data_IF_368230132041
#
_entry.id   IF_368230132041
#
_cell.length_a   1.000
_cell.length_b   1.000
_cell.length_c   1.000
_cell.angle_alpha   90.00
_cell.angle_beta   90.00
_cell.angle_gamma   90.00
#
_symmetry.space_group_name_H-M   'P 1'
#
loop_
_entity.id
_entity.type
_entity.pdbx_description
1 polymer ?
#
# COMPACT_ATOMS: atom_id res chain seq x y z
N UNK A 1 4.82 -14.27 4.79
CA UNK A 1 3.55 -14.96 4.60
C UNK A 1 2.24 -14.31 5.38
N UNK A 2 1.72 -13.58 5.40
CA UNK A 2 0.52 -13.15 6.36
C UNK A 2 -0.62 -14.05 6.65
N UNK A 3 -0.57 -15.30 7.46
CA UNK A 3 -1.50 -16.61 8.12
C UNK A 3 -2.90 -15.65 8.63
N UNK A 4 -3.24 -14.19 8.85
CA UNK A 4 -4.54 -14.11 9.01
C UNK A 4 -5.39 -13.31 8.30
N UNK A 5 -4.81 -12.80 6.80
CA UNK A 5 -5.46 -12.58 6.03
C UNK A 5 -5.16 -12.70 4.80
N UNK A 6 -4.00 -14.18 4.96
CA UNK A 6 -4.21 -15.19 3.83
C UNK A 6 -3.41 -14.45 2.29
N UNK A 7 -1.94 -14.00 2.70
CA UNK A 7 -1.38 -12.87 1.82
C UNK A 7 -0.04 -13.02 1.65
N UNK A 8 0.82 -13.43 0.53
CA UNK A 8 2.07 -13.76 0.52
C UNK A 8 2.60 -12.18 0.15
N UNK A 9 4.10 -11.98 0.74
CA UNK A 9 4.56 -10.90 0.23
C UNK A 9 5.73 -11.75 -0.64
N UNK A 10 6.14 -11.00 -1.48
CA UNK A 10 7.58 -11.36 -1.98
C UNK A 10 8.75 -10.81 -1.63
N UNK A 11 10.36 -11.07 -1.17
CA UNK A 11 11.09 -10.58 -1.03
C UNK A 11 11.89 -9.96 -2.48
N UNK A 12 11.53 -10.63 -3.66
CA UNK A 12 12.22 -10.23 -4.70
C UNK A 12 10.63 -9.67 -5.80
N UNK A 13 10.74 -9.09 -5.99
CA UNK A 13 9.81 -8.75 -7.73
C UNK A 13 10.14 -10.07 -8.85
N UNK A 14 9.10 -10.39 -9.03
CA UNK A 14 8.92 -11.59 -10.11
C UNK A 14 9.31 -10.79 -11.71
N UNK A 15 10.36 -11.70 -12.52
CA UNK A 15 10.29 -11.67 -13.37
C UNK A 15 8.92 -11.56 -14.44
N UNK A 16 8.84 -10.93 -15.40
CA UNK A 16 7.78 -11.33 -16.76
C UNK A 16 7.62 -12.62 -17.15
N UNK A 17 8.67 -13.35 -17.27
CA UNK A 17 8.19 -14.71 -17.69
C UNK A 17 8.22 -15.79 -16.32
N UNK A 18 8.37 -15.24 -15.26
CA UNK A 18 8.33 -15.97 -14.36
C UNK A 18 6.99 -16.61 -13.67
N UNK A 19 6.57 -17.62 -13.32
CA UNK A 19 5.35 -18.29 -12.96
C UNK A 19 5.37 -18.41 -11.47
N UNK A 20 4.58 -18.08 -10.87
CA UNK A 20 4.30 -18.26 -9.33
C UNK A 20 3.31 -19.14 -9.09
N UNK A 21 3.14 -20.36 -8.29
CA UNK A 21 2.50 -21.01 -7.73
C UNK A 21 2.63 -21.90 -6.75
N UNK A 22 1.63 -22.02 -5.89
CA UNK A 22 1.88 -22.44 -4.08
C UNK A 22 0.50 -23.45 -3.98
N UNK A 23 1.10 -24.51 -2.99
CA UNK A 23 0.23 -25.34 -2.28
C UNK A 23 0.56 -24.92 -0.91
N UNK A 24 -0.76 -24.90 -0.32
CA UNK A 24 -1.31 -24.38 1.24
C UNK A 24 -2.06 -25.14 2.16
N UNK A 25 -2.12 -25.36 3.63
CA UNK A 25 -3.10 -25.96 4.37
C UNK A 25 -2.86 -24.93 5.00
N UNK A 26 -4.58 -24.35 5.77
CA UNK A 26 -4.94 -23.54 6.84
C UNK A 26 -6.46 -24.81 7.50
N UNK A 27 -6.41 -24.29 8.76
CA UNK A 27 -7.59 -24.65 9.64
C UNK A 27 -8.32 -24.00 9.92
N UNK A 28 -9.67 -23.95 9.81
CA UNK A 28 -10.48 -23.24 10.19
C UNK A 28 -12.22 -23.76 10.36
N UNK A 29 -12.15 -23.37 11.92
CA UNK A 29 -13.44 -24.22 12.75
C UNK A 29 -13.06 -25.44 13.54
N UNK A 30 -11.76 -26.05 13.12
CA UNK A 30 -11.33 -27.18 13.25
C UNK A 30 -11.33 -28.14 11.89
N UNK A 31 -11.83 -27.56 10.87
CA UNK A 31 -11.52 -28.05 10.05
C UNK A 31 -10.42 -28.06 8.77
N UNK A 32 -9.36 -28.66 8.60
CA UNK A 32 -8.67 -28.85 7.71
C UNK A 32 -8.92 -28.64 6.37
N UNK A 33 -8.47 -27.75 5.85
CA UNK A 33 -8.70 -27.39 3.94
C UNK A 33 -6.98 -27.38 3.53
N UNK A 34 -6.90 -28.23 2.00
CA UNK A 34 -6.16 -28.08 1.19
C UNK A 34 -5.81 -27.28 0.51
N UNK A 35 -5.19 -26.83 -0.23
CA UNK A 35 -5.24 -26.46 -1.56
C UNK A 35 -3.92 -26.27 -2.52
N UNK A 36 -3.86 -27.26 -3.25
CA UNK A 36 -2.73 -27.90 -4.31
C UNK A 36 -2.28 -29.01 -3.35
N UNK A 37 -1.42 -30.02 -4.00
CA UNK A 37 -0.40 -30.81 -3.62
C UNK A 37 0.66 -30.62 -2.94
N UNK A 38 1.17 -31.46 -1.96
CA UNK A 38 3.04 -31.27 -1.29
C UNK A 38 3.30 -32.49 -1.83
N UNK A 39 4.83 -32.25 -2.05
CA UNK A 39 5.35 -33.22 -2.29
C UNK A 39 5.68 -34.61 -1.30
N UNK A 40 5.37 -34.63 -0.31
CA UNK A 40 4.75 -35.77 0.84
C UNK A 40 3.49 -36.11 0.98
N UNK A 41 2.81 -36.13 -0.30
CA UNK A 41 0.95 -36.21 -0.95
C UNK A 41 1.86 -37.61 -1.55
N UNK A 42 2.75 -38.21 -1.98
CA UNK A 42 2.82 -39.68 -2.67
C UNK A 42 2.65 -39.11 -4.39
N UNK A 43 3.31 -38.05 -4.93
CA UNK A 43 3.14 -37.82 -6.11
C UNK A 43 4.79 -38.16 -6.84
N UNK A 44 4.06 -39.01 -7.41
CA UNK A 44 6.03 -39.60 -7.61
C UNK A 44 6.00 -39.66 -9.18
N UNK A 45 7.27 -39.26 -9.68
CA UNK A 45 7.82 -39.04 -10.87
C UNK A 45 7.08 -40.54 -11.76
N UNK A 46 6.86 -39.97 -12.99
CA UNK A 46 7.37 -38.80 -14.19
C UNK A 46 5.60 -38.17 -13.67
N UNK A 47 4.91 -38.01 -12.61
CA UNK A 47 3.48 -37.55 -12.34
C UNK A 47 3.90 -36.00 -11.45
N UNK A 48 3.16 -34.81 -12.24
CA UNK A 48 3.45 -33.60 -11.90
C UNK A 48 2.11 -33.13 -10.75
N UNK A 49 3.30 -32.60 -9.88
CA UNK A 49 2.33 -31.78 -8.55
C UNK A 49 0.94 -30.63 -8.97
N UNK A 50 0.25 -30.95 -8.91
CA UNK A 50 -1.03 -29.88 -9.05
C UNK A 50 -1.05 -28.37 -7.98
N UNK A 51 -0.98 -27.66 -8.40
CA UNK A 51 -0.25 -26.39 -7.49
C UNK A 51 -1.88 -25.68 -8.06
N UNK A 52 -1.67 -24.09 -6.76
CA UNK A 52 -2.62 -23.01 -6.78
C UNK A 52 -2.13 -21.76 -7.58
N UNK A 53 -2.10 -21.76 -8.95
CA UNK A 53 -1.36 -20.54 -9.96
C UNK A 53 -1.84 -19.40 -9.01
N UNK A 54 -0.43 -18.15 -9.12
CA UNK A 54 -1.18 -17.18 -8.46
C UNK A 54 -0.07 -15.83 -9.11
N UNK A 55 0.55 -16.17 -10.08
CA UNK A 55 1.01 -15.07 -11.45
C UNK A 55 1.62 -16.23 -12.56
N UNK A 56 0.86 -16.12 -13.99
CA UNK A 56 1.23 -16.66 -15.16
C UNK A 56 2.15 -15.67 -15.69
N UNK A 57 2.94 -16.29 -16.70
CA UNK A 57 3.85 -15.46 -17.52
C UNK A 57 2.87 -14.41 -18.45
N UNK A 58 1.92 -14.20 -18.58
CA UNK A 58 0.80 -13.53 -19.54
C UNK A 58 -0.25 -13.11 -18.32
N UNK A 59 0.28 -11.84 -18.59
CA UNK A 59 -0.51 -10.75 -17.07
C UNK A 59 -2.06 -10.25 -18.05
N UNK A 60 -3.32 -10.96 -17.90
CA UNK A 60 -3.95 -10.69 -18.41
C UNK A 60 -5.02 -9.83 -17.32
N UNK A 61 -5.95 -8.66 -17.30
CA UNK A 61 -7.02 -8.15 -15.98
C UNK A 61 -7.80 -8.78 -16.34
N UNK A 62 -8.31 -9.32 -17.54
CA UNK A 62 -9.67 -10.28 -17.59
C UNK A 62 -9.93 -11.37 -17.18
N UNK A 63 -8.76 -11.74 -16.45
CA UNK A 63 -8.61 -13.09 -16.19
C UNK A 63 -8.55 -13.32 -14.12
N UNK A 64 -9.40 -14.51 -13.75
CA UNK A 64 -9.36 -13.77 -11.92
C UNK A 64 -8.24 -14.27 -11.18
N UNK A 65 -6.97 -14.71 -12.22
CA UNK A 65 -5.30 -13.95 -11.72
C UNK A 65 -5.10 -13.04 -10.97
N UNK A 66 -5.69 -11.99 -12.07
CA UNK A 66 -5.34 -10.75 -12.01
C UNK A 66 -5.68 -9.76 -10.51
N UNK A 67 -7.14 -10.34 -9.65
CA UNK A 67 -7.61 -10.14 -8.59
C UNK A 67 -6.90 -10.61 -7.54
N UNK A 68 -6.15 -11.49 -7.64
CA UNK A 68 -5.10 -12.52 -6.39
C UNK A 68 -4.03 -11.28 -6.77
N UNK A 69 -3.78 -10.33 -7.59
CA UNK A 69 -2.67 -9.73 -7.22
C UNK A 69 -3.00 -8.49 -6.09
N UNK A 70 -2.15 -8.15 -5.02
CA UNK A 70 -2.67 -6.81 -4.28
C UNK A 70 -2.25 -5.58 -5.06
N UNK A 71 -3.08 -4.79 -5.00
CA UNK A 71 -2.85 -3.46 -5.56
C UNK A 71 -3.03 -2.49 -4.37
N UNK A 72 -2.77 -2.39 -3.10
CA UNK A 72 -2.82 -1.93 -2.58
C UNK A 72 -1.99 -1.41 -1.15
N UNK A 73 -0.67 -2.02 -1.66
CA UNK A 73 0.88 -1.90 -0.88
C UNK A 73 1.55 -0.85 -1.87
N UNK A 74 1.81 0.45 -0.83
CA UNK A 74 2.28 1.49 -1.46
C UNK A 74 3.89 1.72 -0.78
N UNK A 75 5.07 2.12 -1.37
CA UNK A 75 6.20 1.82 -0.58
C UNK A 75 6.16 3.39 -0.86
N UNK A 76 6.84 4.09 0.74
CA UNK A 76 7.47 4.87 1.12
C UNK A 76 8.61 5.74 0.50
N UNK A 77 9.49 4.46 0.02
CA UNK A 77 10.92 4.69 -0.37
C UNK A 77 11.40 4.87 1.23
N UNK A 78 10.77 4.33 2.33
CA UNK A 78 11.97 4.01 3.51
C UNK A 78 12.25 2.90 4.06
N UNK A 79 13.23 3.31 5.06
CA UNK A 79 13.61 2.05 5.71
C UNK A 79 13.32 2.03 7.59
N UNK A 80 13.05 1.21 8.16
CA UNK A 80 13.43 1.03 9.66
C UNK A 80 12.74 2.45 9.99
N UNK A 81 11.14 2.51 9.59
CA UNK A 81 10.07 3.53 9.97
C UNK A 81 9.95 3.73 11.15
N UNK A 82 10.72 5.04 12.12
CA UNK A 82 10.48 5.20 13.67
C UNK A 82 8.55 5.57 13.71
N UNK A 83 7.80 5.13 14.65
CA UNK A 83 6.53 5.91 14.46
C UNK A 83 6.76 7.02 15.39
N UNK A 84 7.74 7.34 16.61
CA UNK A 84 8.18 8.73 16.46
C UNK A 84 8.08 9.68 15.47
N UNK A 85 7.20 10.70 15.93
CA UNK A 85 7.03 12.06 14.79
C UNK A 85 6.93 11.71 13.05
N UNK A 86 5.97 10.22 12.95
CA UNK A 86 5.46 9.56 11.99
C UNK A 86 4.50 10.62 11.42
N UNK A 87 4.33 11.13 10.25
CA UNK A 87 2.74 11.62 10.10
C UNK A 87 3.10 11.03 8.43
N UNK A 88 2.02 10.25 8.18
CA UNK A 88 1.24 10.16 7.19
C UNK A 88 0.02 10.94 6.57
N UNK A 89 -0.48 10.98 5.08
CA UNK A 89 -1.63 11.87 4.89
C UNK A 89 -1.55 11.15 3.63
N UNK A 90 -2.78 11.02 3.36
CA UNK A 90 -3.58 11.09 1.59
C UNK A 90 -4.00 11.99 1.37
N UNK A 91 -3.15 12.70 0.19
CA UNK A 91 -3.99 14.04 -0.56
C UNK A 91 -4.22 13.68 -1.89
N UNK A 92 -5.60 14.96 -2.24
CA UNK A 92 -6.25 14.65 -3.44
C UNK A 92 -5.77 15.94 -3.91
N UNK A 93 -5.29 15.71 -5.05
CA UNK A 93 -4.94 16.65 -6.24
C UNK A 93 -5.92 17.98 -6.90
N UNK A 94 -6.81 18.52 -6.07
CA UNK A 94 -7.91 19.50 -6.43
C UNK A 94 -7.84 19.76 -7.94
N UNK A 95 -8.80 19.00 -9.14
CA UNK A 95 -8.55 19.25 -10.63
C UNK A 95 -8.92 20.88 -10.68
N UNK A 96 -9.76 21.61 -9.56
CA UNK A 96 -10.10 23.27 -10.59
C UNK A 96 -9.27 23.93 -9.91
N UNK A 97 -8.33 23.53 -8.97
CA UNK A 97 -7.36 24.78 -8.44
C UNK A 97 -6.32 24.41 -8.21
N UNK A 98 -5.52 23.13 -8.61
CA UNK A 98 -4.38 22.41 -8.93
C UNK A 98 -3.38 22.15 -7.72
N UNK A 99 -4.13 22.49 -6.33
CA UNK A 99 -3.92 22.12 -4.90
C UNK A 99 -3.92 21.06 -4.51
N UNK A 100 -3.17 20.54 -3.65
CA UNK A 100 -3.49 18.89 -2.93
C UNK A 100 -3.92 19.05 -1.94
N UNK A 101 -5.41 18.67 -1.59
CA UNK A 101 -6.09 19.21 -0.32
C UNK A 101 -6.24 17.44 0.50
N UNK A 102 -6.56 17.51 1.63
CA UNK A 102 -6.91 15.94 2.47
C UNK A 102 -7.71 15.42 2.35
N UNK A 103 -8.98 16.09 1.55
CA UNK A 103 -10.59 15.05 1.27
C UNK A 103 -10.77 15.51 0.20
N UNK A 104 -12.16 14.78 -0.33
CA UNK A 104 -12.49 15.00 -1.44
C UNK A 104 -13.60 15.96 -1.62
N UNK A 105 -13.46 17.14 -2.65
CA UNK A 105 -14.31 18.11 -2.74
C UNK A 105 -15.68 18.18 -2.67
N UNK A 106 -15.82 17.18 -2.57
CA UNK A 106 -17.67 16.08 -2.92
C UNK A 106 -18.15 15.49 -1.37
N UNK A 107 -19.42 15.77 -1.32
CA UNK A 107 -20.47 15.47 -0.31
C UNK A 107 -20.11 13.71 -0.74
N UNK A 108 -20.36 13.11 0.28
CA UNK A 108 -20.23 12.98 1.62
C UNK A 108 -18.62 12.59 2.10
N UNK A 109 -17.95 13.41 1.42
CA UNK A 109 -15.98 13.06 1.85
C UNK A 109 -15.54 14.93 2.09
N UNK A 110 -16.33 15.84 2.10
CA UNK A 110 -15.94 17.13 1.73
C UNK A 110 -15.71 17.51 2.86
N UNK A 111 -15.39 17.23 4.38
CA UNK A 111 -15.65 17.61 5.39
C UNK A 111 -14.78 16.06 6.60
N UNK A 112 -14.32 14.95 5.62
CA UNK A 112 -13.50 13.79 5.96
C UNK A 112 -12.05 13.80 5.54
N UNK A 113 -10.94 13.85 6.31
CA UNK A 113 -9.94 13.48 5.50
C UNK A 113 -9.62 12.52 5.40
N UNK A 114 -8.58 12.11 4.20
CA UNK A 114 -9.00 10.94 3.26
C UNK A 114 -8.11 9.79 3.90
N UNK A 115 -6.86 10.32 5.08
CA UNK A 115 -6.68 9.23 5.37
C UNK A 115 -7.83 8.26 6.50
N UNK A 116 -9.22 9.08 6.88
CA UNK A 116 -9.71 8.47 7.64
C UNK A 116 -10.88 8.05 6.38
N UNK A 117 -11.07 8.70 5.74
CA UNK A 117 -12.58 7.70 4.82
C UNK A 117 -11.80 6.71 3.84
N UNK A 118 -10.56 6.29 3.53
CA UNK A 118 -9.60 4.99 2.75
C UNK A 118 -9.17 4.28 4.27
N UNK A 119 -9.95 4.54 5.43
CA UNK A 119 -9.96 3.23 6.27
C UNK A 119 -8.37 3.28 6.87
N UNK A 120 -7.16 4.06 6.91
CA UNK A 120 -5.98 4.44 7.50
C UNK A 120 -6.32 5.22 8.83
N UNK A 121 -6.84 5.64 9.16
CA UNK A 121 -7.49 6.33 10.70
C UNK A 121 -8.41 5.48 11.57
N UNK A 122 -8.68 5.03 11.81
CA UNK A 122 -9.31 4.20 12.75
C UNK A 122 -9.52 4.31 14.24
N UNK A 123 -8.10 4.52 14.90
CA UNK A 123 -8.13 4.44 16.57
C UNK A 123 -7.72 5.19 16.76
N UNK A 124 -7.88 5.92 18.26
CA UNK A 124 -7.22 6.96 18.79
C UNK A 124 -5.92 6.25 19.30
N UNK A 125 -5.46 7.33 20.04
CA UNK A 125 -3.48 7.02 20.73
C UNK A 125 -3.97 5.61 21.93
N UNK A 126 -5.32 5.51 22.23
CA UNK A 126 -5.44 4.61 22.87
C UNK A 126 -5.51 3.16 22.47
N UNK A 127 -5.83 3.26 21.62
CA UNK A 127 -6.19 1.93 20.31
C UNK A 127 -7.64 2.00 20.69
N UNK A 128 -8.54 2.64 20.93
CA UNK A 128 -9.97 2.57 20.96
C UNK A 128 -10.42 2.85 19.45
N UNK A 129 -11.56 2.57 19.06
CA UNK A 129 -12.56 2.23 17.30
C UNK A 129 -12.47 4.07 17.83
N UNK A 130 -11.86 5.06 17.76
CA UNK A 130 -12.42 6.24 17.35
C UNK A 130 -11.42 6.94 16.43
N UNK A 131 -11.64 7.42 15.00
CA UNK A 131 -10.45 7.97 14.74
C UNK A 131 -10.55 9.09 14.97
N UNK A 132 -9.11 9.63 14.72
CA UNK A 132 -8.09 11.04 15.22
C UNK A 132 -7.90 11.88 14.34
N UNK A 133 -8.05 11.61 13.38
CA UNK A 133 -7.58 12.13 11.72
C UNK A 133 -6.27 12.42 11.93
N UNK A 134 -5.27 11.43 12.45
CA UNK A 134 -4.23 10.29 12.26
C UNK A 134 -3.64 8.92 11.91
N UNK A 135 -2.60 8.68 10.90
CA UNK A 135 -2.86 7.68 10.67
C UNK A 135 -2.26 6.29 11.51
N UNK A 136 -3.50 5.43 11.71
CA UNK A 136 -3.31 4.44 12.40
C UNK A 136 -1.87 3.98 12.61
N UNK A 137 -0.44 4.01 13.10
CA UNK A 137 0.78 3.36 12.99
C UNK A 137 0.76 1.84 13.42
N UNK A 138 0.27 1.06 12.78
CA UNK A 138 0.02 -0.17 13.08
C UNK A 138 1.08 -1.17 12.28
N UNK A 139 2.13 -0.99 13.24
CA UNK A 139 3.47 -2.44 12.44
C UNK A 139 3.28 -3.59 11.99
N UNK A 140 4.10 -4.22 11.33
CA UNK A 140 4.17 -5.69 10.95
C UNK A 140 2.77 -5.77 9.61
N UNK A 141 2.29 -5.00 9.12
CA UNK A 141 1.41 -5.52 8.39
C UNK A 141 1.53 -6.54 7.49
N UNK A 142 2.81 -6.66 6.65
CA UNK A 142 2.82 -7.97 6.09
C UNK A 142 2.85 -9.40 7.02
N UNK A 143 2.41 -9.40 8.35
CA UNK A 143 2.68 -10.49 9.02
C UNK A 143 1.38 -10.35 10.03
N UNK A 144 1.48 -9.51 10.67
CA UNK A 144 0.03 -9.65 11.49
C UNK A 144 -0.94 -8.80 10.92
N UNK A 145 -1.42 -7.71 10.14
CA UNK A 145 -2.73 -7.09 9.43
C UNK A 145 -2.22 -5.92 9.72
N UNK A 146 -1.43 -5.22 10.56
CA UNK A 146 -1.42 -3.88 11.07
C UNK A 146 -1.12 -3.03 9.35
N UNK A 147 -1.04 -1.99 9.28
CA UNK A 147 -1.45 -0.82 8.32
C UNK A 147 0.21 -0.51 7.98
N UNK A 148 1.19 -0.45 8.59
CA UNK A 148 2.41 -0.23 7.72
C UNK A 148 4.03 -1.36 8.19
N UNK A 149 4.24 -2.03 7.45
CA UNK A 149 5.58 -2.36 7.62
C UNK A 149 6.94 -1.59 7.60
N UNK A 150 7.36 -1.12 9.01
CA UNK A 150 8.10 0.03 9.40
C UNK A 150 9.63 -0.39 8.75
N UNK A 151 10.06 -1.78 8.76
CA UNK A 151 11.13 -2.18 8.34
C UNK A 151 11.79 -1.87 7.03
N UNK A 152 10.73 -2.03 5.92
CA UNK A 152 10.85 -1.57 4.41
C UNK A 152 10.15 -0.61 3.92
N UNK A 153 9.22 0.61 4.94
CA UNK A 153 8.63 1.48 4.95
C UNK A 153 6.85 1.47 3.40
N UNK A 154 6.97 0.20 3.99
CA UNK A 154 5.68 0.31 2.99
C UNK A 154 4.20 0.06 4.02
N UNK A 155 3.43 0.64 3.39
CA UNK A 155 1.90 1.28 4.10
C UNK A 155 1.41 0.14 3.16
N UNK A 156 0.10 -0.32 4.05
CA UNK A 156 -1.08 -1.10 3.68
C UNK A 156 -2.62 -0.87 4.06
N UNK A 157 -3.04 -0.24 2.63
CA UNK A 157 -4.40 0.19 2.86
C UNK A 157 -5.31 -1.05 3.70
N UNK A 158 -6.29 -0.80 4.52
CA UNK A 158 -7.08 -1.98 4.92
C UNK A 158 -8.08 -2.67 3.95
N UNK A 159 -8.21 -1.90 2.60
CA UNK A 159 -9.39 -2.59 1.59
C UNK A 159 -8.56 -2.83 0.28
N UNK A 160 -9.31 -3.62 -0.50
CA UNK A 160 -8.09 -3.82 -2.07
C UNK A 160 -8.05 -3.41 -2.59
N UNK A 161 -9.24 -1.85 -2.96
CA UNK A 161 -8.95 -0.89 -4.23
C UNK A 161 -9.46 0.10 -3.71
N UNK A 162 -8.99 1.13 -2.58
CA UNK A 162 -8.79 2.14 -1.86
C UNK A 162 -9.39 3.36 -2.80
N UNK A 163 -8.88 3.47 -4.30
CA UNK A 163 -8.45 4.55 -4.57
C UNK A 163 -10.12 4.15 -5.59
N UNK A 164 -10.34 2.79 -6.00
CA UNK A 164 -11.10 2.27 -6.76
C UNK A 164 -12.95 1.94 -6.43
N UNK A 165 -13.18 0.61 -6.24
CA UNK A 165 -14.46 0.52 -5.80
C UNK A 165 -14.48 1.00 -4.53
N UNK A 166 -13.76 0.77 -3.34
CA UNK A 166 -13.82 1.36 -2.13
C UNK A 166 -14.50 2.85 -1.90
N UNK A 167 -13.76 4.18 -2.78
CA UNK A 167 -13.67 5.12 -2.79
C UNK A 167 -15.02 5.50 -3.44
N UNK A 168 -15.72 4.58 -4.42
CA UNK A 168 -16.81 4.96 -4.92
C UNK A 168 -18.21 4.60 -3.89
N UNK A 169 -17.96 3.53 -3.03
CA UNK A 169 -18.86 3.40 -2.20
C UNK A 169 -19.17 4.13 -1.29
N UNK A 170 -18.08 5.07 -0.93
CA UNK A 170 -17.83 6.01 0.15
C UNK A 170 -18.64 7.00 -0.69
N UNK A 171 -18.19 6.96 -1.97
CA UNK A 171 -18.75 8.41 -2.69
C UNK A 171 -20.23 8.40 -3.06
N UNK A 172 -21.06 7.28 -2.79
CA UNK A 172 -22.55 6.74 -2.97
C UNK A 172 -23.07 7.52 -1.41
N UNK A 173 -22.17 6.90 -0.53
CA UNK A 173 -22.94 7.32 0.70
C UNK A 173 -23.48 6.10 1.25
N UNK A 174 -24.33 6.48 2.20
CA UNK A 174 -25.36 5.11 2.99
C UNK A 174 -26.37 4.34 2.49
N UNK A 175 -27.09 4.68 1.36
CA UNK A 175 -27.83 4.26 0.51
C UNK A 175 -27.47 4.06 -1.08
N UNK A 176 -27.24 3.14 -1.33
CA UNK A 176 -26.79 3.04 -2.68
C UNK A 176 -27.70 2.97 -4.10
N UNK A 177 -29.20 3.14 -2.86
CA UNK A 177 -30.80 3.13 -3.63
C UNK A 177 -30.88 4.77 -3.99
N UNK A 178 -29.83 5.47 -3.20
CA UNK A 178 -29.94 6.73 -2.99
C UNK A 178 -28.56 7.35 -3.12
N UNK A 179 -27.90 7.49 -3.99
CA UNK A 179 -26.62 8.13 -4.19
C UNK A 179 -26.45 9.72 -3.70
N UNK A 180 -25.33 10.01 -3.49
CA UNK A 180 -25.29 11.11 -2.63
C UNK A 180 -24.53 11.74 -3.99
N UNK A 181 -24.06 11.21 -4.99
CA UNK A 181 -22.88 11.84 -5.49
C UNK A 181 -23.99 10.80 -7.30
N UNK A 182 -23.97 11.81 -8.47
CA UNK A 182 -24.32 10.98 -9.55
C UNK A 182 -23.00 10.28 -10.12
N UNK A 183 -23.59 9.29 -10.11
CA UNK A 183 -22.13 8.42 -11.37
C UNK A 183 -21.27 9.14 -12.09
N UNK A 184 -21.85 10.22 -12.84
CA UNK A 184 -20.80 11.19 -13.86
C UNK A 184 -19.75 11.89 -13.10
N UNK A 185 -20.18 12.31 -12.07
CA UNK A 185 -19.49 12.72 -10.72
C UNK A 185 -18.39 11.41 -10.34
N UNK A 186 -18.82 10.54 -10.16
CA UNK A 186 -17.87 9.82 -9.29
C UNK A 186 -16.94 9.09 -10.13
N UNK A 187 -17.12 9.07 -11.42
CA UNK A 187 -16.29 8.82 -12.34
C UNK A 187 -15.14 9.66 -12.53
N UNK A 188 -14.62 10.59 -12.20
CA UNK A 188 -14.32 11.81 -12.05
C UNK A 188 -12.96 12.09 -11.40
N UNK A 189 -13.49 11.02 -10.20
CA UNK A 189 -12.92 10.97 -9.28
C UNK A 189 -11.97 9.94 -8.76
N UNK A 190 -13.01 8.74 -8.78
CA UNK A 190 -12.78 7.19 -9.02
C UNK A 190 -11.67 6.81 -9.58
N UNK A 191 -10.15 5.97 -9.13
CA UNK A 191 -9.26 5.73 -10.09
C UNK A 191 -9.18 3.93 -9.84
N UNK A 192 -10.31 3.52 -10.75
CA UNK A 192 -10.67 2.25 -11.15
C UNK A 192 -9.79 1.63 -12.05
N UNK A 193 -8.88 2.13 -12.96
CA UNK A 193 -7.90 1.86 -13.53
C UNK A 193 -6.95 1.48 -12.66
N UNK A 194 -6.77 2.14 -11.84
CA UNK A 194 -5.13 1.41 -10.71
C UNK A 194 -5.49 -0.42 -10.35
N UNK A 195 -6.80 -0.77 -10.42
CA UNK A 195 -7.15 -2.00 -10.36
C UNK A 195 -7.78 -2.91 -11.24
N UNK A 196 -7.92 -2.67 -12.14
CA UNK A 196 -8.63 -3.11 -13.18
C UNK A 196 -7.66 -3.35 -14.63
N UNK A 197 -6.68 -2.95 -14.65
CA UNK A 197 -6.20 -2.54 -16.04
C UNK A 197 -4.71 -2.08 -15.51
N UNK A 198 -3.80 -2.23 -16.41
CA UNK A 198 -2.22 -2.52 -17.12
C UNK A 198 -1.81 -1.21 -15.75
N UNK A 199 -1.05 -1.50 -15.58
CA UNK A 199 0.29 -0.13 -14.85
C UNK A 199 0.11 1.12 -15.75
N UNK A 200 0.58 0.66 -17.29
CA UNK A 200 0.53 0.69 -18.51
C UNK A 200 -0.51 1.73 -18.66
N UNK A 201 -1.76 1.00 -18.74
CA UNK A 201 -3.11 1.30 -19.53
C UNK A 201 -3.75 2.85 -18.07
N UNK A 202 -3.41 2.53 -17.22
CA UNK A 202 -3.83 3.44 -16.03
C UNK A 202 -2.80 4.53 -16.09
N UNK A 203 -1.66 4.83 -16.30
CA UNK A 203 -0.83 6.26 -16.61
C UNK A 203 -1.49 6.71 -17.54
N UNK A 204 -1.98 5.95 -18.53
CA UNK A 204 -2.88 6.87 -19.83
C UNK A 204 -4.16 7.67 -19.58
N UNK A 205 -4.35 7.77 -18.10
CA UNK A 205 -5.74 8.49 -17.54
C UNK A 205 -4.69 9.20 -16.17
N UNK A 206 -4.12 10.67 -17.18
CA UNK A 206 -3.57 11.38 -15.75
C UNK A 206 -4.66 12.02 -15.37
N UNK A 207 -6.01 12.20 -15.58
CA UNK A 207 -7.05 13.05 -15.13
C UNK A 207 -7.41 12.38 -13.81
N UNK A 208 -7.71 11.24 -13.88
CA UNK A 208 -7.85 9.98 -12.47
C UNK A 208 -6.70 10.10 -11.66
N UNK A 209 -5.36 10.37 -11.80
CA UNK A 209 -4.21 10.31 -11.17
C UNK A 209 -3.82 10.84 -10.23
N UNK A 210 -4.47 11.61 -9.32
CA UNK A 210 -4.58 12.48 -8.27
C UNK A 210 -4.37 12.44 -7.35
N UNK A 211 -4.29 10.89 -6.62
CA UNK A 211 -3.76 10.87 -5.23
C UNK A 211 -2.64 10.62 -4.95
N UNK A 212 -2.01 11.17 -3.97
CA UNK A 212 -0.63 11.45 -3.34
C UNK A 212 -0.56 10.89 -2.05
N UNK A 213 0.88 10.23 -1.90
CA UNK A 213 0.80 10.10 0.03
C UNK A 213 2.20 10.78 0.17
N UNK A 214 1.68 11.89 1.54
CA UNK A 214 2.25 12.77 1.50
C UNK A 214 2.63 12.70 3.17
N UNK A 215 4.16 12.58 3.59
CA UNK A 215 4.32 12.69 5.18
C UNK A 215 5.74 13.13 5.64
N UNK A 216 6.03 12.80 6.54
CA UNK A 216 7.75 13.02 6.80
C UNK A 216 7.70 11.77 7.98
N UNK A 217 8.95 11.31 8.43
CA UNK A 217 9.40 10.01 9.12
C UNK A 217 10.70 10.15 9.32
N UNK A 218 10.65 9.34 11.11
CA UNK A 218 12.61 9.59 11.09
C UNK A 218 12.69 8.16 10.99
N UNK A 219 14.17 7.91 10.96
CA UNK A 219 14.37 6.37 10.98
C UNK A 219 15.38 6.00 12.23
N UNK A 220 14.59 4.51 12.97
CA UNK A 220 14.62 4.31 14.32
C UNK A 220 15.60 4.05 14.51
N UNK A 221 17.10 4.35 13.93
CA UNK A 221 18.35 4.11 14.17
C UNK A 221 19.42 5.22 14.37
N UNK A 222 19.57 5.81 14.97
CA UNK A 222 20.57 5.90 15.84
C UNK A 222 21.74 6.56 14.68
N UNK A 223 22.32 8.36 14.69
CA UNK A 223 23.35 8.67 14.46
C UNK A 223 23.96 8.58 12.93
N UNK A 224 23.12 8.01 12.37
CA UNK A 224 23.49 7.66 10.73
C UNK A 224 22.51 7.89 9.73
N UNK A 225 22.42 8.82 9.33
CA UNK A 225 21.45 9.38 7.96
C UNK A 225 21.74 8.39 6.54
N UNK A 226 20.61 7.57 6.36
CA UNK A 226 20.99 6.91 5.10
C UNK A 226 20.50 7.83 4.06
N UNK A 227 21.79 8.06 3.13
CA UNK A 227 21.54 8.73 1.40
C UNK A 227 20.79 7.83 0.80
N UNK A 228 20.68 6.53 0.71
CA UNK A 228 19.88 6.16 -0.32
C UNK A 228 20.58 6.29 -1.26
N UNK A 229 21.94 6.48 -1.27
CA UNK A 229 22.85 6.19 -2.78
C UNK A 229 24.20 5.41 -2.54
N UNK A 230 24.53 4.74 -3.78
CA UNK A 230 25.35 3.58 -3.68
C UNK A 230 26.31 4.29 -4.70
N UNK A 231 27.89 4.21 -3.75
CA UNK A 231 29.07 5.33 -4.68
C UNK A 231 29.31 6.50 -4.40
N UNK A 232 28.64 7.05 -3.34
CA UNK A 232 28.57 8.42 -2.92
C UNK A 232 30.23 9.20 -3.18
N UNK A 233 30.33 9.83 -4.11
CA UNK A 233 31.56 10.67 -4.30
C UNK A 233 32.27 11.30 -2.95
N UNK A 234 33.27 10.86 -2.63
CA UNK A 234 33.94 12.01 -1.77
C UNK A 234 33.70 13.58 -1.43
N UNK A 235 33.52 14.11 -0.32
CA UNK A 235 32.92 15.57 -0.68
C UNK A 235 31.83 15.85 -1.55
N UNK A 236 31.14 15.09 -1.81
CA UNK A 236 30.00 15.22 -2.39
C UNK A 236 28.57 15.79 -1.32
N UNK A 237 28.62 14.77 0.16
CA UNK A 237 27.63 15.35 0.93
C UNK A 237 27.89 16.93 1.63
N UNK A 238 26.75 17.21 2.20
CA UNK A 238 26.58 18.81 2.75
C UNK A 238 25.60 18.38 3.64
N UNK A 239 26.05 18.29 4.84
CA UNK A 239 25.22 18.53 6.23
C UNK A 239 24.91 20.07 6.76
N UNK A 240 23.68 20.53 7.09
CA UNK A 240 23.53 21.45 7.76
C UNK A 240 22.62 21.42 8.85
N UNK A 241 23.33 22.13 9.87
CA UNK A 241 22.56 22.02 11.15
C UNK A 241 21.85 23.61 11.77
N UNK A 242 20.99 23.40 11.60
CA UNK A 242 19.94 25.25 12.45
C UNK A 242 21.15 26.23 11.42
N UNK A 243 20.59 25.95 10.19
CA UNK A 243 21.23 26.80 9.47
C UNK A 243 22.91 27.12 9.31
N UNK A 244 23.64 26.42 10.10
CA UNK A 244 25.07 26.48 9.87
C UNK A 244 25.73 24.66 9.30
N UNK A 245 26.53 24.72 8.31
CA UNK A 245 27.03 23.97 7.85
C UNK A 245 28.44 23.41 8.38
N UNK A 246 27.86 21.93 8.66
CA UNK A 246 28.46 21.22 9.20
C UNK A 246 30.12 20.98 8.55
N UNK A 247 30.95 20.39 9.20
CA UNK A 247 32.30 19.84 8.71
C UNK A 247 32.63 18.28 8.85
N UNK A 248 32.73 17.84 7.73
CA UNK A 248 33.36 16.45 7.66
C UNK A 248 34.35 16.40 7.84
N UNK A 249 34.37 14.97 8.89
CA UNK A 249 35.18 14.23 9.64
C UNK A 249 35.28 14.92 10.83
N UNK A 250 34.83 16.14 11.10
CA UNK A 250 34.32 16.73 12.59
C UNK A 250 33.21 16.52 13.31
N UNK A 251 32.16 17.49 12.26
CA UNK A 251 31.01 17.20 13.22
C UNK A 251 30.16 16.16 12.36
N UNK A 252 30.40 15.60 11.34
CA UNK A 252 30.01 14.15 10.81
C UNK A 252 30.86 13.47 10.05
N UNK A 253 30.07 11.78 9.58
CA UNK A 253 30.91 10.92 9.01
C UNK A 253 30.31 10.47 7.77
N UNK A 254 30.49 10.01 6.49
CA UNK A 254 30.15 10.25 5.43
C UNK A 254 30.46 8.32 5.07
#
# INVERSE_FOLDING_TARGET
LNNRLGFIGLNQSLNNDEVLAVAYQYTYRGVTYQVGEFSTDGVTPPDALMLRLLKATITDPRIPLWDLMMKNVYSLGAFQVNRDDFRLDVVYNNPSTGVDINYIPRAPLDQEPLVQSLGLDRLDPNNAPNPDGWFDFIDQAATIGGTIQSQNGRVFFPVLEPFGSYLDQQLIGPDPNNPVQPPQVRETIVYQALYDSTKTAARNQPELNRFKLRGSYRSASSDVISLNAVNIPQGSVVVTAGGVRLVENQDYTV
#
